data_IF_607068615953
#
_entry.id   IF_607068615953
#
_cell.length_a   1.000
_cell.length_b   1.000
_cell.length_c   1.000
_cell.angle_alpha   90.00
_cell.angle_beta   90.00
_cell.angle_gamma   90.00
#
_symmetry.space_group_name_H-M   'P 1'
#
loop_
_entity.id
_entity.type
_entity.pdbx_description
1 polymer ?
#
# COMPACT_ATOMS: atom_id res chain seq x y z
N UNK A 1 -4.27 45.80 24.18
CA UNK A 1 -4.94 44.62 25.30
C UNK A 1 -5.13 43.38 24.52
N UNK A 2 -4.86 42.78 23.94
CA UNK A 2 -4.38 41.46 22.82
C UNK A 2 -5.31 40.36 23.64
N UNK A 3 -6.77 39.91 23.48
CA UNK A 3 -6.94 38.88 24.12
C UNK A 3 -6.30 37.26 23.63
N UNK A 4 -5.68 36.59 24.76
CA UNK A 4 -4.80 35.41 23.72
C UNK A 4 -6.04 34.71 24.34
N UNK A 5 -6.90 33.87 23.06
CA UNK A 5 -7.84 33.00 23.19
C UNK A 5 -6.62 31.39 23.07
N UNK A 6 -6.70 30.50 24.04
CA UNK A 6 -6.24 29.49 23.94
C UNK A 6 -7.44 28.44 23.76
N UNK A 7 -6.76 27.58 22.80
CA UNK A 7 -7.69 26.17 22.30
C UNK A 7 -7.09 25.12 23.19
N UNK A 8 -8.05 24.17 23.89
CA UNK A 8 -7.56 22.95 24.87
C UNK A 8 -8.03 21.62 23.70
N UNK A 9 -6.72 21.25 23.50
CA UNK A 9 -6.69 19.94 22.61
C UNK A 9 -7.24 19.09 23.77
N UNK A 10 -7.81 17.80 23.94
CA UNK A 10 -7.86 17.08 24.68
C UNK A 10 -7.31 16.04 25.39
N UNK A 11 -5.76 16.43 25.02
CA UNK A 11 -4.36 16.44 25.52
C UNK A 11 -3.62 16.97 26.31
N UNK A 12 -4.09 17.98 26.92
CA UNK A 12 -3.74 19.05 27.39
C UNK A 12 -2.83 20.18 26.76
N UNK A 13 -2.26 20.35 25.36
CA UNK A 13 -1.88 20.98 24.78
C UNK A 13 -2.19 22.64 24.80
N UNK A 14 -1.73 23.70 24.74
CA UNK A 14 -1.87 24.66 24.63
C UNK A 14 -1.12 26.12 23.73
N UNK A 15 -1.66 25.98 22.63
CA UNK A 15 -1.35 26.51 21.89
C UNK A 15 -1.61 27.90 21.12
N UNK A 16 -0.64 29.06 21.33
CA UNK A 16 -0.88 30.47 20.89
C UNK A 16 -0.83 30.46 19.29
N UNK A 17 -2.31 31.68 18.83
CA UNK A 17 -2.44 31.76 17.39
C UNK A 17 -1.32 31.67 16.90
N UNK A 18 -0.25 32.74 17.31
CA UNK A 18 0.82 32.54 16.20
C UNK A 18 1.88 31.47 16.13
N UNK A 19 1.85 30.07 17.06
CA UNK A 19 2.38 28.62 17.15
C UNK A 19 1.84 28.10 15.85
N UNK A 20 0.16 28.20 15.83
CA UNK A 20 -0.54 27.58 14.92
C UNK A 20 -0.66 28.32 13.47
N UNK A 21 -0.55 29.10 13.36
CA UNK A 21 -0.49 30.19 12.00
C UNK A 21 1.31 29.81 11.42
N UNK A 22 1.86 29.45 12.65
CA UNK A 22 3.16 29.32 12.01
C UNK A 22 3.36 27.43 11.67
N UNK A 23 2.81 26.65 12.68
CA UNK A 23 2.80 25.46 12.27
C UNK A 23 1.58 24.90 10.95
N UNK A 24 0.43 26.02 10.24
CA UNK A 24 0.24 25.78 9.10
C UNK A 24 1.08 26.40 8.05
N UNK A 25 2.32 27.55 8.39
CA UNK A 25 2.41 28.16 7.17
C UNK A 25 3.80 26.90 6.90
N UNK A 26 4.62 26.47 8.13
CA UNK A 26 5.50 25.40 7.76
C UNK A 26 5.26 24.28 6.78
N UNK A 27 3.53 23.47 7.62
CA UNK A 27 3.02 22.24 7.14
C UNK A 27 2.76 23.18 5.20
N UNK A 28 2.40 24.32 5.09
CA UNK A 28 2.32 24.43 3.38
C UNK A 28 3.42 24.19 2.73
N UNK A 29 4.75 25.21 3.36
CA UNK A 29 6.28 25.27 2.86
C UNK A 29 6.58 23.88 2.70
N UNK A 30 6.24 22.70 3.66
CA UNK A 30 6.86 21.09 3.25
C UNK A 30 5.87 20.83 2.75
N UNK A 31 4.68 20.81 2.54
CA UNK A 31 4.24 20.18 1.04
C UNK A 31 4.21 20.65 -0.46
N UNK A 32 4.71 22.08 -0.35
CA UNK A 32 4.84 22.63 -1.80
C UNK A 32 6.70 21.98 -2.04
N UNK A 33 7.13 22.36 -0.90
CA UNK A 33 8.21 21.38 -1.42
C UNK A 33 8.36 19.82 -1.51
N UNK A 34 7.53 19.03 -1.04
CA UNK A 34 7.26 17.89 -1.22
C UNK A 34 6.70 17.78 -2.45
N UNK A 35 5.67 18.58 -3.25
CA UNK A 35 5.24 18.57 -4.44
C UNK A 35 6.58 19.02 -5.25
N UNK A 36 7.19 20.18 -5.18
CA UNK A 36 8.48 20.39 -5.76
C UNK A 36 9.45 19.40 -6.23
N UNK A 37 9.64 18.46 -4.97
CA UNK A 37 10.84 17.48 -5.19
C UNK A 37 9.94 16.41 -6.07
N UNK A 38 8.79 16.02 -5.67
CA UNK A 38 8.08 15.39 -6.82
C UNK A 38 7.89 15.29 -8.27
N UNK A 39 7.86 16.57 -8.45
CA UNK A 39 7.76 17.42 -9.92
C UNK A 39 9.60 17.45 -10.44
N UNK A 40 10.16 17.77 -9.90
CA UNK A 40 11.78 17.38 -10.06
C UNK A 40 12.28 15.78 -10.22
N UNK A 41 12.45 14.94 -9.57
CA UNK A 41 12.49 13.82 -9.38
C UNK A 41 11.69 12.95 -10.60
N UNK A 42 10.24 13.21 -11.02
CA UNK A 42 9.96 12.38 -11.88
C UNK A 42 9.56 13.39 -13.25
N UNK A 43 10.58 14.25 -13.38
CA UNK A 43 10.42 15.05 -14.58
C UNK A 43 10.85 14.71 -16.32
N UNK A 44 11.21 13.81 -16.20
CA UNK A 44 11.68 12.33 -17.27
C UNK A 44 10.96 11.06 -17.29
N UNK A 45 9.68 10.97 -16.98
CA UNK A 45 9.57 9.67 -16.18
C UNK A 45 7.84 9.67 -17.13
N UNK A 46 7.79 9.11 -18.52
CA UNK A 46 6.95 8.98 -19.20
C UNK A 46 5.85 8.56 -18.77
N UNK A 47 5.53 7.70 -17.56
CA UNK A 47 4.82 7.04 -17.14
C UNK A 47 4.12 8.68 -16.03
N UNK A 48 4.81 9.32 -15.74
CA UNK A 48 4.26 10.49 -14.77
C UNK A 48 3.75 11.44 -15.72
N UNK A 49 3.92 11.31 -17.24
CA UNK A 49 3.14 11.56 -18.27
C UNK A 49 1.58 11.36 -17.99
N UNK A 50 1.60 10.11 -18.42
CA UNK A 50 0.48 9.36 -18.56
C UNK A 50 -0.46 9.37 -17.43
N UNK A 51 0.38 10.26 -15.81
CA UNK A 51 -0.46 10.11 -14.44
C UNK A 51 -1.05 11.47 -14.73
N UNK A 52 0.01 12.66 -15.53
CA UNK A 52 -0.81 14.08 -15.66
C UNK A 52 -2.11 13.73 -16.14
N UNK A 53 -2.87 13.14 -16.62
CA UNK A 53 -4.26 13.02 -17.23
C UNK A 53 -5.35 12.43 -15.88
N UNK A 54 -4.85 11.66 -15.74
CA UNK A 54 -5.07 11.76 -13.98
C UNK A 54 -5.67 13.07 -13.11
N UNK A 55 -6.91 13.00 -13.11
CA UNK A 55 -7.16 14.10 -11.75
C UNK A 55 -6.92 13.81 -10.30
N UNK A 56 -5.92 14.10 -9.88
CA UNK A 56 -5.56 13.74 -8.45
C UNK A 56 -6.06 14.90 -7.35
N UNK A 57 -7.24 15.04 -7.01
CA UNK A 57 -7.88 16.62 -6.83
C UNK A 57 -7.90 15.26 -5.12
N UNK A 58 -8.38 14.39 -4.93
CA UNK A 58 -8.78 13.70 -4.20
C UNK A 58 -7.17 13.51 -3.69
N UNK A 59 -6.06 13.06 -3.88
CA UNK A 59 -5.12 12.38 -3.17
C UNK A 59 -4.47 13.84 -2.75
N UNK A 60 -4.11 14.85 -3.57
CA UNK A 60 -4.09 16.29 -3.00
C UNK A 60 -5.06 17.16 -1.90
N UNK A 61 -6.22 16.65 -1.55
CA UNK A 61 -6.95 17.56 -0.88
C UNK A 61 -6.99 16.40 0.27
N UNK A 62 -6.76 14.87 0.38
CA UNK A 62 -6.55 14.21 1.17
C UNK A 62 -5.00 14.54 2.10
N UNK A 63 -4.41 14.71 1.37
CA UNK A 63 -2.90 15.31 1.68
C UNK A 63 -2.87 16.49 2.61
N UNK A 64 -3.79 17.38 2.26
CA UNK A 64 -3.94 18.97 2.79
C UNK A 64 -4.50 18.89 4.37
N UNK A 65 -5.84 18.07 4.06
CA UNK A 65 -6.50 17.30 5.16
C UNK A 65 -6.02 17.26 6.20
N UNK A 66 -4.77 16.18 5.66
CA UNK A 66 -4.00 15.23 6.89
C UNK A 66 -3.11 16.29 6.95
N UNK A 67 -2.41 17.02 6.70
CA UNK A 67 -1.10 18.06 7.23
C UNK A 67 -1.00 17.68 8.88
N UNK A 68 -2.03 18.40 9.77
CA UNK A 68 -1.42 18.13 11.01
C UNK A 68 -1.36 16.56 11.58
N UNK A 69 -2.24 15.75 10.96
CA UNK A 69 -2.45 14.67 11.83
C UNK A 69 -1.11 13.56 10.83
N UNK A 70 -0.77 13.97 9.65
CA UNK A 70 0.35 13.53 8.73
C UNK A 70 2.17 13.42 9.69
N UNK A 71 1.94 14.76 10.01
CA UNK A 71 3.10 15.07 10.62
C UNK A 71 2.95 14.99 12.17
N UNK A 72 1.51 14.63 13.30
CA UNK A 72 1.86 13.67 14.59
C UNK A 72 2.36 12.16 13.88
N UNK A 73 1.68 11.53 13.00
CA UNK A 73 2.33 10.27 12.86
C UNK A 73 3.54 9.98 12.42
N UNK A 74 3.49 10.97 11.20
CA UNK A 74 5.44 10.80 10.99
C UNK A 74 6.43 10.97 12.56
N UNK A 75 6.17 11.89 13.22
CA UNK A 75 6.86 12.02 14.51
C UNK A 75 6.82 10.55 15.04
N UNK A 76 5.51 10.11 15.55
CA UNK A 76 5.25 8.73 16.39
C UNK A 76 6.01 7.60 15.35
N UNK A 77 6.11 7.78 13.99
CA UNK A 77 6.71 6.21 14.05
C UNK A 77 8.26 6.89 13.52
N UNK A 78 8.87 7.78 13.39
CA UNK A 78 10.09 8.50 13.85
C UNK A 78 10.52 7.64 15.05
N UNK A 79 9.59 7.93 15.94
CA UNK A 79 10.10 7.46 17.20
C UNK A 79 10.09 6.12 17.24
N UNK A 80 9.11 5.49 17.08
CA UNK A 80 8.73 3.66 17.00
C UNK A 80 9.86 2.93 15.94
N UNK A 81 10.39 3.53 15.23
CA UNK A 81 11.05 3.20 14.75
C UNK A 81 12.89 2.66 15.07
N UNK A 82 13.02 4.03 16.24
CA UNK A 82 14.02 4.09 17.23
C UNK A 82 14.21 3.13 18.32
N UNK A 83 12.71 2.42 18.48
CA UNK A 83 12.70 1.29 19.67
C UNK A 83 12.60 -0.19 19.57
N UNK A 84 14.36 -0.67 19.37
CA UNK A 84 14.88 -1.89 19.05
C UNK A 84 13.68 -3.36 19.94
N UNK A 85 12.79 -2.39 20.64
CA UNK A 85 12.21 -3.56 21.37
C UNK A 85 10.80 -4.09 20.77
N UNK A 86 10.30 -3.31 19.83
CA UNK A 86 9.06 -3.79 19.43
C UNK A 86 8.69 -4.91 18.03
N UNK A 87 7.55 -5.63 18.72
CA UNK A 87 7.54 -6.98 17.88
C UNK A 87 7.28 -6.39 16.43
N UNK A 88 7.02 -7.05 15.32
CA UNK A 88 6.38 -6.93 13.91
C UNK A 88 4.85 -6.61 14.53
N UNK A 89 4.15 -7.63 14.87
CA UNK A 89 2.41 -7.59 15.11
C UNK A 89 2.39 -6.08 15.60
N UNK A 90 3.24 -5.28 17.01
CA UNK A 90 2.77 -4.26 17.33
C UNK A 90 3.10 -3.00 16.87
N UNK A 91 4.29 -3.01 15.99
CA UNK A 91 4.27 -2.20 14.33
C UNK A 91 3.50 -2.21 13.35
N UNK A 92 2.90 -3.48 13.21
CA UNK A 92 1.76 -3.53 12.22
C UNK A 92 0.79 -3.03 13.00
N UNK A 93 -0.14 -3.47 14.47
CA UNK A 93 -0.79 -2.90 14.60
C UNK A 93 -1.03 -1.36 14.30
N UNK A 94 0.36 -0.78 14.78
CA UNK A 94 0.09 0.74 14.94
C UNK A 94 0.40 1.54 13.56
N UNK A 95 0.52 0.61 12.55
CA UNK A 95 0.40 1.02 11.24
C UNK A 95 -0.63 0.96 10.87
N UNK A 96 -2.01 -0.20 10.99
CA UNK A 96 -3.28 -0.41 10.85
C UNK A 96 -3.86 0.69 11.11
N UNK A 97 -3.47 1.47 12.06
CA UNK A 97 -4.25 2.49 12.83
C UNK A 97 -4.18 3.95 11.68
N UNK A 98 -2.80 4.18 11.63
CA UNK A 98 -2.66 4.90 10.20
C UNK A 98 -3.43 4.41 8.75
N UNK A 99 -3.48 3.18 8.33
CA UNK A 99 -4.20 2.85 7.48
C UNK A 99 -5.77 3.40 7.72
N UNK A 100 -6.10 2.82 8.74
CA UNK A 100 -7.63 3.23 8.64
C UNK A 100 -8.00 4.49 8.96
N UNK A 101 -7.02 5.63 9.75
CA UNK A 101 -7.04 6.88 9.42
C UNK A 101 -6.83 7.25 7.88
N UNK A 102 -5.92 7.00 6.77
CA UNK A 102 -5.70 7.60 5.95
C UNK A 102 -7.47 6.67 5.25
N UNK A 103 -7.63 6.04 5.31
CA UNK A 103 -8.85 5.69 4.25
C UNK A 103 -10.19 6.72 4.88
N UNK A 104 -10.52 7.35 6.27
CA UNK A 104 -11.30 7.59 6.59
C UNK A 104 -11.53 9.20 6.21
N UNK A 105 -9.67 9.80 6.25
CA UNK A 105 -10.01 11.26 5.89
C UNK A 105 -9.85 11.27 4.27
N UNK A 106 -9.34 10.46 3.14
CA UNK A 106 -10.01 10.20 2.19
C UNK A 106 -10.94 9.66 1.65
N UNK A 107 -12.09 9.78 2.98
CA UNK A 107 -13.26 9.20 2.18
C UNK A 107 -13.64 7.85 1.59
N UNK A 108 -12.77 6.86 1.60
CA UNK A 108 -12.77 5.07 1.38
C UNK A 108 -12.88 4.38 2.20
N UNK A 109 -13.97 3.61 1.76
CA UNK A 109 -14.36 2.29 2.27
C UNK A 109 -14.57 0.98 1.68
N UNK A 110 -13.18 0.80 1.94
CA UNK A 110 -12.92 -0.33 0.76
C UNK A 110 -14.05 -1.59 1.36
N UNK A 111 -14.40 -2.45 0.28
CA UNK A 111 -15.44 -3.71 0.86
C UNK A 111 -14.24 -4.90 1.13
N UNK A 112 -14.54 -5.33 1.54
CA UNK A 112 -13.40 -6.99 1.92
C UNK A 112 -14.32 -7.87 1.55
N UNK A 113 -13.68 -9.24 1.06
CA UNK A 113 -14.73 -10.11 0.36
C UNK A 113 -13.46 -11.46 0.39
N UNK A 114 -13.99 -12.77 1.38
CA UNK A 114 -13.44 -13.82 1.08
C UNK A 114 -12.06 -13.79 2.47
N UNK A 115 -12.17 -12.72 3.21
CA UNK A 115 -11.44 -12.80 4.29
C UNK A 115 -11.42 -14.01 5.37
N UNK A 116 -12.55 -14.61 5.10
CA UNK A 116 -11.93 -16.28 5.54
C UNK A 116 -11.23 -17.20 5.21
N UNK A 117 -10.69 -16.72 3.78
CA UNK A 117 -9.66 -17.66 3.35
C UNK A 117 -8.22 -17.34 3.50
N UNK A 118 -7.91 -16.03 4.31
CA UNK A 118 -6.78 -15.92 5.20
C UNK A 118 -6.65 -16.26 6.49
N UNK A 119 -5.52 -17.00 6.55
CA UNK A 119 -5.20 -17.10 7.97
C UNK A 119 -4.28 -17.10 8.17
N UNK A 120 -3.44 -17.19 9.53
CA UNK A 120 -1.87 -17.09 10.60
C UNK A 120 -0.95 -17.39 9.67
N UNK A 121 -0.84 -18.54 9.12
CA UNK A 121 0.42 -19.23 8.48
C UNK A 121 0.87 -18.39 7.11
N UNK A 122 2.45 -18.32 7.16
CA UNK A 122 2.85 -17.51 6.13
C UNK A 122 2.43 -17.73 4.61
N UNK A 123 2.26 -16.48 4.30
CA UNK A 123 1.31 -16.89 3.13
C UNK A 123 2.11 -15.91 1.95
N UNK A 124 1.97 -15.61 0.69
CA UNK A 124 2.06 -15.15 -0.45
C UNK A 124 0.72 -14.46 -1.10
N UNK A 125 0.64 -13.18 -0.42
CA UNK A 125 -0.13 -12.93 -1.65
C UNK A 125 -0.13 -11.93 -2.62
N UNK A 126 -0.78 -12.60 -3.60
CA UNK A 126 -0.54 -12.12 -5.07
C UNK A 126 -1.54 -11.41 -6.23
N UNK A 127 -1.11 -9.72 -5.73
CA UNK A 127 -2.07 -9.01 -5.74
C UNK A 127 -1.95 -8.44 -7.15
N UNK A 128 -2.65 -7.88 -7.95
CA UNK A 128 -2.78 -6.83 -9.15
C UNK A 128 -2.57 -6.17 -8.87
N UNK A 129 -2.33 -5.07 -9.98
CA UNK A 129 -1.58 -3.49 -9.78
C UNK A 129 -2.62 -2.62 -10.70
N UNK A 130 -3.50 -1.41 -9.99
CA UNK A 130 -3.98 -0.64 -10.40
C UNK A 130 -3.56 0.57 -10.47
N UNK A 131 -3.48 1.12 -9.31
CA UNK A 131 -3.17 1.87 -9.05
C UNK A 131 -2.00 2.50 -7.36
N UNK A 132 -2.14 4.06 -7.31
CA UNK A 132 -0.87 4.44 -5.79
C UNK A 132 -2.24 3.61 -4.55
N UNK A 133 -3.20 3.59 -4.60
CA UNK A 133 -4.22 3.14 -3.94
C UNK A 133 -3.91 1.83 -2.76
N UNK A 134 -3.63 0.89 -4.15
CA UNK A 134 -3.39 -0.30 -4.35
C UNK A 134 -3.04 -1.17 -2.40
N UNK A 135 -1.55 -1.14 -2.34
CA UNK A 135 -0.86 -1.26 -0.96
C UNK A 135 -1.87 -0.65 0.27
N UNK A 136 -2.42 0.32 0.20
CA UNK A 136 -2.74 0.96 1.31
C UNK A 136 -4.09 0.33 1.46
N UNK A 137 -5.24 -0.18 0.36
CA UNK A 137 -6.42 -1.19 0.36
C UNK A 137 -5.81 -2.13 0.80
N UNK A 138 -5.10 -3.28 0.33
CA UNK A 138 -4.43 -4.49 0.73
C UNK A 138 -3.84 -4.48 1.88
N UNK A 139 -3.04 -3.74 2.38
CA UNK A 139 -2.38 -3.75 4.00
C UNK A 139 -3.56 -3.34 5.01
N UNK A 140 -4.63 -2.52 4.82
CA UNK A 140 -6.07 -2.02 5.63
C UNK A 140 -6.64 -3.39 5.76
N UNK A 141 -6.92 -4.04 4.29
CA UNK A 141 -8.13 -5.18 4.34
C UNK A 141 -7.24 -6.80 5.28
N UNK A 142 -5.84 -7.10 5.24
CA UNK A 142 -5.00 -7.49 6.19
C UNK A 142 -5.12 -6.83 7.84
N UNK A 143 -6.15 -6.30 8.80
CA UNK A 143 -6.17 -5.83 9.41
C UNK A 143 -5.27 -6.38 10.41
N UNK A 144 -6.11 -7.80 10.92
CA UNK A 144 -5.52 -8.71 11.61
C UNK A 144 -4.46 -9.45 11.68
N UNK A 145 -3.95 -10.08 10.31
CA UNK A 145 -3.04 -10.58 9.57
C UNK A 145 -1.77 -9.95 9.04
N UNK A 146 -0.65 -9.68 10.16
CA UNK A 146 0.52 -8.88 10.03
C UNK A 146 1.13 -9.59 8.72
N UNK A 147 1.62 -8.75 7.79
CA UNK A 147 1.81 -8.76 6.41
C UNK A 147 2.75 -7.86 6.22
N UNK A 148 4.03 -8.26 5.57
CA UNK A 148 4.94 -6.88 5.06
C UNK A 148 5.00 -6.64 3.46
N UNK A 149 5.63 -6.07 2.84
CA UNK A 149 5.55 -6.48 1.51
C UNK A 149 6.90 -6.10 0.60
N UNK A 150 6.54 -5.80 -0.67
CA UNK A 150 7.78 -5.74 -1.14
C UNK A 150 7.55 -4.33 -2.43
N UNK A 151 8.48 -2.94 -2.13
CA UNK A 151 8.24 -2.39 -3.04
C UNK A 151 9.53 -1.37 -3.88
N UNK A 152 9.34 -0.84 -5.08
CA UNK A 152 10.28 0.04 -5.32
C UNK A 152 11.19 0.97 -4.58
N UNK A 153 12.54 0.43 -4.07
CA UNK A 153 13.27 1.23 -3.30
C UNK A 153 13.10 3.14 -3.57
N UNK A 154 13.27 3.82 -4.56
CA UNK A 154 12.64 4.91 -4.62
C UNK A 154 11.97 5.86 -4.72
N UNK A 155 10.57 4.37 -4.12
CA UNK A 155 9.40 5.03 -3.35
C UNK A 155 9.66 4.92 -1.81
N UNK A 156 10.13 4.08 -1.27
CA UNK A 156 10.09 3.44 -0.09
C UNK A 156 11.29 4.34 0.64
N UNK A 157 12.21 5.18 -0.25
CA UNK A 157 13.01 6.40 0.78
C UNK A 157 11.92 7.62 0.51
N UNK A 158 10.48 7.96 0.40
CA UNK A 158 10.20 9.02 0.15
C UNK A 158 9.55 9.63 2.15
N UNK A 159 9.38 10.40 2.32
CA UNK A 159 9.26 10.91 3.86
C UNK A 159 7.96 10.15 4.36
N UNK A 160 7.23 9.59 5.60
CA UNK A 160 6.11 9.31 5.82
C UNK A 160 6.04 7.53 5.25
N UNK A 161 6.32 7.73 3.76
CA UNK A 161 6.46 6.11 3.26
C UNK A 161 7.58 5.49 3.57
N UNK A 162 8.48 5.67 4.17
CA UNK A 162 10.17 5.38 4.48
C UNK A 162 9.50 4.86 6.15
N UNK A 163 8.84 5.60 6.77
CA UNK A 163 8.80 5.45 7.91
C UNK A 163 7.61 4.28 7.97
N UNK A 164 6.42 4.33 7.63
CA UNK A 164 5.64 3.20 7.29
C UNK A 164 6.22 1.54 6.63
N UNK A 165 7.39 1.74 5.48
CA UNK A 165 7.80 0.54 4.95
C UNK A 165 8.79 0.16 6.11
N UNK A 166 9.43 1.36 6.96
CA UNK A 166 10.46 0.36 8.07
C UNK A 166 9.81 -0.09 8.79
N UNK A 167 8.69 0.50 9.88
CA UNK A 167 7.63 -0.12 10.32
C UNK A 167 7.52 -1.45 9.86
N UNK A 168 6.67 -1.64 8.49
CA UNK A 168 6.32 -2.94 8.03
C UNK A 168 7.18 -3.59 7.63
N UNK A 169 8.35 -3.25 7.73
CA UNK A 169 9.42 -4.28 7.47
C UNK A 169 9.92 -4.90 5.56
N UNK A 170 9.42 -3.67 4.96
CA UNK A 170 9.49 -3.57 3.73
C UNK A 170 10.27 -4.25 3.22
N UNK A 171 10.69 -4.65 1.80
CA UNK A 171 11.66 -5.13 1.03
C UNK A 171 11.66 -4.33 -0.22
N UNK A 172 12.98 -3.30 0.14
CA UNK A 172 13.30 -2.25 -0.87
C UNK A 172 14.02 -3.14 -2.36
N UNK A 173 13.49 -3.30 -3.22
CA UNK A 173 13.93 -3.66 -4.76
C UNK A 173 13.99 -2.43 -5.95
N UNK A 174 15.48 -2.30 -6.49
CA UNK A 174 15.65 -1.42 -7.30
C UNK A 174 15.01 -1.63 -8.72
N UNK A 175 13.87 -1.64 -9.38
CA UNK A 175 13.28 -1.96 -10.39
C UNK A 175 14.62 -1.65 -11.47
N UNK A 176 14.78 -2.96 -12.89
CA UNK A 176 15.28 -2.71 -13.79
C UNK A 176 16.81 -3.27 -13.51
N UNK A 177 16.93 -3.29 -12.18
CA UNK A 177 18.54 -3.82 -11.51
C UNK A 177 17.87 -5.22 -11.19
N UNK A 178 18.37 -6.77 -11.67
CA UNK A 178 18.23 -7.93 -11.46
C UNK A 178 19.19 -8.58 -10.37
N UNK A 179 20.32 -7.92 -10.21
CA UNK A 179 20.70 -8.09 -8.76
C UNK A 179 19.96 -7.80 -7.81
N UNK A 180 19.57 -6.69 -7.67
CA UNK A 180 18.35 -6.19 -6.46
C UNK A 180 17.35 -6.92 -5.80
N UNK A 181 16.57 -7.23 -7.78
CA UNK A 181 15.42 -8.34 -8.12
C UNK A 181 15.73 -9.62 -7.05
N UNK A 182 17.06 -9.91 -7.17
CA UNK A 182 17.24 -11.67 -6.75
C UNK A 182 17.37 -11.41 -5.27
N UNK A 183 18.50 -10.49 -4.95
CA UNK A 183 18.18 -10.30 -3.45
C UNK A 183 17.17 -9.76 -2.65
N UNK A 184 16.35 -8.93 -2.95
CA UNK A 184 14.98 -8.62 -2.55
C UNK A 184 14.15 -9.98 -2.53
N UNK A 185 14.01 -10.90 -3.50
CA UNK A 185 13.43 -12.80 -3.38
C UNK A 185 14.40 -13.30 -2.71
N UNK A 186 15.15 -13.02 -2.61
CA UNK A 186 16.11 -14.30 -1.42
C UNK A 186 15.55 -13.75 0.13
N UNK A 187 15.34 -12.53 0.78
CA UNK A 187 15.06 -11.85 1.48
C UNK A 187 13.32 -12.18 1.73
N UNK A 188 12.71 -11.91 0.96
CA UNK A 188 11.56 -12.60 0.39
C UNK A 188 11.30 -13.47 1.05
N UNK A 189 12.05 -14.74 0.16
CA UNK A 189 11.75 -16.24 0.84
C UNK A 189 12.38 -16.99 2.19
N UNK A 190 13.51 -16.15 2.73
CA UNK A 190 13.65 -16.09 4.45
C UNK A 190 12.60 -15.55 5.22
N UNK A 191 12.13 -14.71 4.50
CA UNK A 191 11.20 -14.40 5.72
C UNK A 191 9.83 -14.96 5.87
N UNK A 192 9.24 -15.39 4.83
CA UNK A 192 8.32 -16.71 4.65
C UNK A 192 8.29 -17.75 4.89
N UNK A 193 9.96 -18.81 5.27
CA UNK A 193 10.52 -19.69 5.70
C UNK A 193 10.43 -19.41 7.38
N UNK A 194 10.23 -18.22 7.66
CA UNK A 194 10.47 -17.44 9.17
C UNK A 194 9.09 -17.14 9.41
N UNK A 195 7.76 -17.58 9.07
CA UNK A 195 6.46 -17.65 8.84
C UNK A 195 5.98 -16.13 8.88
N UNK A 196 7.09 -15.31 7.97
CA UNK A 196 6.10 -14.05 7.36
C UNK A 196 5.47 -14.09 6.53
N UNK A 197 4.35 -13.21 6.37
CA UNK A 197 3.80 -13.42 4.97
C UNK A 197 3.97 -12.41 4.48
N UNK A 198 4.22 -11.90 2.79
CA UNK A 198 4.13 -10.60 1.98
C UNK A 198 2.66 -10.28 1.25
N UNK A 199 2.64 -9.41 0.58
CA UNK A 199 2.15 -9.09 0.05
C UNK A 199 3.58 -8.59 -1.68
N UNK A 200 2.78 -9.14 -2.56
CA UNK A 200 3.44 -8.86 -3.52
C UNK A 200 2.54 -7.99 -5.24
N UNK A 201 2.88 -7.47 -5.63
CA UNK A 201 2.08 -7.04 -7.23
C UNK A 201 2.51 -8.02 -8.03
N UNK A 202 2.19 -8.74 -8.61
CA UNK A 202 2.75 -9.85 -9.74
C UNK A 202 3.22 -8.94 -10.94
N UNK A 203 1.91 -7.91 -10.95
CA UNK A 203 2.39 -6.97 -12.73
C UNK A 203 3.58 -6.05 -12.57
N UNK A 204 4.44 -5.90 -11.47
CA UNK A 204 5.04 -5.36 -11.04
C UNK A 204 5.31 -3.53 -11.31
N UNK A 205 4.55 -3.28 -12.00
CA UNK A 205 3.74 -1.90 -11.89
C UNK A 205 2.45 -1.83 -12.42
N UNK A 206 1.67 -0.79 -12.42
CA UNK A 206 0.67 -0.29 -12.63
C UNK A 206 0.58 0.95 -13.99
N UNK A 207 -0.36 0.37 -14.66
CA UNK A 207 -0.81 0.98 -15.87
C UNK A 207 -2.23 1.21 -15.97
N UNK A 208 -2.56 2.53 -17.24
CA UNK A 208 -4.27 3.25 -16.70
C UNK A 208 -5.11 2.10 -18.00
N UNK A 209 -4.96 0.76 -17.02
CA UNK A 209 -6.04 -0.38 -17.97
C UNK A 209 -7.15 -0.54 -17.11
N UNK A 210 -7.78 0.40 -15.99
CA UNK A 210 -8.98 0.15 -15.33
C UNK A 210 -8.68 -0.99 -14.25
N UNK A 211 -9.70 -2.29 -14.37
CA UNK A 211 -10.10 -3.94 -13.77
C UNK A 211 -9.07 -4.66 -14.65
N UNK A 212 -8.48 -4.36 -15.80
CA UNK A 212 -7.98 -5.24 -16.61
C UNK A 212 -6.81 -5.75 -16.20
N UNK A 213 -6.51 -7.17 -15.72
CA UNK A 213 -5.28 -7.75 -15.84
C UNK A 213 -4.01 -7.09 -16.65
N UNK A 214 -3.32 -6.93 -15.88
CA UNK A 214 -1.84 -7.03 -17.04
C UNK A 214 -1.02 -8.22 -17.21
N UNK A 215 0.01 -8.07 -18.01
CA UNK A 215 1.08 -9.27 -17.94
C UNK A 215 1.40 -9.74 -16.36
N UNK A 216 1.74 -11.03 -15.73
CA UNK A 216 2.28 -10.82 -14.77
C UNK A 216 4.02 -11.62 -14.87
N UNK A 217 4.32 -10.96 -13.78
CA UNK A 217 5.82 -11.42 -14.01
C UNK A 217 6.09 -12.80 -12.72
N UNK A 218 6.84 -13.65 -13.12
CA UNK A 218 6.76 -15.13 -12.77
C UNK A 218 7.67 -15.13 -11.40
N UNK A 219 8.74 -13.95 -11.54
CA UNK A 219 10.07 -14.11 -10.74
C UNK A 219 9.42 -13.94 -9.07
N UNK A 220 8.15 -13.15 -8.84
CA UNK A 220 8.22 -13.31 -7.32
C UNK A 220 7.39 -14.84 -6.89
N UNK A 221 7.08 -15.43 -7.70
CA UNK A 221 6.97 -16.61 -7.55
C UNK A 221 7.57 -18.15 -7.27
N UNK A 222 8.66 -17.79 -7.36
CA UNK A 222 9.50 -18.39 -7.06
C UNK A 222 9.79 -18.64 -5.21
N UNK A 223 9.38 -17.45 -4.46
CA UNK A 223 9.68 -17.11 -3.21
C UNK A 223 8.59 -18.28 -2.53
N UNK A 224 7.55 -18.35 -3.09
CA UNK A 224 6.61 -19.52 -2.68
C UNK A 224 7.26 -20.63 -2.94
N UNK A 225 7.58 -21.75 -3.85
CA UNK A 225 8.15 -22.70 -4.24
C UNK A 225 9.68 -23.05 -3.10
N UNK A 226 10.48 -21.71 -2.98
CA UNK A 226 11.36 -21.89 -1.84
C UNK A 226 11.11 -22.02 -0.76
N UNK A 227 9.88 -21.56 -0.19
CA UNK A 227 9.57 -21.37 1.00
C UNK A 227 8.62 -22.45 1.16
N UNK A 228 8.11 -23.41 0.64
CA UNK A 228 6.82 -24.13 0.62
C UNK A 228 5.69 -23.61 1.09
N UNK A 229 5.16 -22.12 0.92
CA UNK A 229 3.92 -21.74 1.81
C UNK A 229 3.42 -21.38 0.45
N UNK A 230 1.46 -21.68 0.83
CA UNK A 230 0.99 -21.06 -0.04
C UNK A 230 0.49 -19.69 -0.74
N UNK A 231 0.23 -19.52 -1.54
CA UNK A 231 0.43 -18.66 -2.61
C UNK A 231 -1.61 -18.04 -2.62
N UNK A 232 -1.95 -17.06 -2.26
CA UNK A 232 -3.49 -16.70 -2.14
C UNK A 232 -3.42 -15.41 -3.14
N UNK A 233 -4.23 -15.24 -3.96
CA UNK A 233 -4.66 -14.55 -5.30
C UNK A 233 -5.69 -13.38 -4.47
N UNK A 234 -5.31 -12.43 -4.74
CA UNK A 234 -6.36 -10.94 -3.93
C UNK A 234 -6.44 -10.16 -5.22
N UNK A 235 -7.22 -10.00 -5.66
CA UNK A 235 -7.94 -8.99 -6.69
C UNK A 235 -8.69 -7.76 -6.32
N UNK A 236 -7.66 -6.73 -6.71
CA UNK A 236 -8.11 -5.32 -5.95
C UNK A 236 -9.07 -4.94 -7.38
N UNK A 237 -10.19 -4.32 -6.93
CA UNK A 237 -10.89 -4.34 -8.09
C UNK A 237 -11.72 -2.29 -7.36
N UNK A 238 -11.09 -1.71 -8.66
CA UNK A 238 -12.34 -0.15 -8.61
C UNK A 238 -10.82 0.76 -7.80
N UNK A 239 -9.71 0.34 -7.75
CA UNK A 239 -8.78 1.07 -6.27
C UNK A 239 -8.56 1.91 -7.69
N UNK A 240 -8.03 2.12 -8.52
CA UNK A 240 -7.43 3.07 -9.18
C UNK A 240 -8.36 4.31 -9.39
N UNK A 241 -9.65 4.13 -9.31
CA UNK A 241 -10.88 4.77 -8.70
C UNK A 241 -10.16 6.07 -7.60
N UNK A 242 -9.78 5.40 -6.85
CA UNK A 242 -9.51 6.13 -5.30
C UNK A 242 -8.54 7.42 -5.74
N UNK A 243 -7.73 7.66 -6.55
CA UNK A 243 -6.71 8.59 -6.66
C UNK A 243 -6.93 9.07 -7.99
N UNK A 244 -7.53 8.22 -8.57
CA UNK A 244 -7.61 8.57 -10.55
C UNK A 244 -9.14 9.39 -10.88
N UNK A 245 -10.02 9.88 -10.32
CA UNK A 245 -11.09 10.49 -9.70
C UNK A 245 -11.21 11.58 -9.35
N UNK A 246 -11.66 12.61 -10.49
CA UNK A 246 -11.50 14.27 -9.17
C UNK A 246 -12.33 14.37 -8.58
N UNK A 247 -13.27 13.44 -7.64
CA UNK A 247 -14.02 13.46 -6.46
C UNK A 247 -13.49 13.19 -5.40
N UNK A 248 -14.33 13.50 -4.37
CA UNK A 248 -14.02 13.40 -2.62
C UNK A 248 -15.10 12.89 -2.27
N UNK A 249 -16.23 12.44 -2.74
CA UNK A 249 -17.45 11.76 -2.81
C UNK A 249 -17.31 9.88 -2.21
N UNK A 250 -17.50 10.08 -1.15
CA UNK A 250 -17.52 8.58 -0.14
C UNK A 250 -17.06 7.60 -1.80
N UNK A 251 -16.17 6.63 -1.53
CA UNK A 251 -15.41 5.33 -2.60
C UNK A 251 -15.56 4.47 -2.09
N UNK A 252 -15.91 3.32 -2.88
CA UNK A 252 -15.86 1.70 -1.82
C UNK A 252 -14.91 0.99 -2.98
N UNK A 253 -13.99 0.70 -3.32
CA UNK A 253 -13.26 -0.15 -3.96
C UNK A 253 -12.92 -1.59 -3.12
N UNK A 254 -13.23 -2.67 -4.11
CA UNK A 254 -13.57 -3.99 -3.11
C UNK A 254 -11.76 -4.62 -3.69
N UNK A 255 -11.70 -5.53 -2.37
CA UNK A 255 -10.63 -6.21 -2.31
C UNK A 255 -11.30 -7.69 -1.99
N UNK A 256 -10.60 -8.80 -3.01
CA UNK A 256 -11.47 -9.80 -2.76
C UNK A 256 -9.86 -11.24 -2.58
N UNK A 257 -10.32 -11.55 -1.92
CA UNK A 257 -9.61 -12.46 -1.17
C UNK A 257 -9.70 -14.08 -1.69
N UNK A 258 -8.79 -14.39 -2.91
CA UNK A 258 -9.50 -15.60 -3.44
C UNK A 258 -9.45 -16.64 -2.22
N UNK A 259 -9.65 -17.83 -2.71
CA UNK A 259 -8.62 -19.70 -1.68
C UNK A 259 -7.60 -19.47 -2.24
N UNK A 260 -6.69 -19.78 -1.25
CA UNK A 260 -5.24 -19.98 -1.49
C UNK A 260 -5.02 -21.29 -2.73
N UNK A 261 -4.23 -21.72 -3.06
CA UNK A 261 -3.56 -22.47 -3.74
C UNK A 261 -2.69 -23.30 -2.99
N UNK A 262 -2.45 -24.12 -2.24
CA UNK A 262 -1.64 -24.95 -1.62
C UNK A 262 -0.47 -24.98 -1.93
N UNK A 263 0.57 -25.51 -0.88
CA UNK A 263 1.74 -25.74 -1.66
C UNK A 263 2.32 -27.29 -2.70
N UNK A 264 1.42 -28.03 -2.24
CA UNK A 264 1.00 -28.98 -2.96
C UNK A 264 0.30 -29.38 -4.29
N UNK A 265 -0.53 -28.09 -4.24
CA UNK A 265 -1.05 -27.90 -5.25
C UNK A 265 -0.26 -27.46 -6.91
N UNK A 266 0.49 -26.83 -6.42
CA UNK A 266 1.66 -26.84 -7.26
C UNK A 266 2.95 -26.39 -7.27
N UNK A 267 3.13 -27.75 -6.48
CA UNK A 267 4.71 -28.15 -5.96
C UNK A 267 5.49 -28.61 -7.16
N UNK A 268 4.85 -29.61 -8.19
CA UNK A 268 4.98 -30.13 -9.45
C UNK A 268 4.95 -28.92 -10.79
N UNK A 269 4.95 -28.17 -10.90
CA UNK A 269 3.92 -27.28 -11.80
C UNK A 269 5.00 -26.23 -11.97
N UNK A 270 5.07 -25.65 -13.21
CA UNK A 270 6.38 -24.73 -13.56
C UNK A 270 5.57 -23.27 -13.07
N UNK A 271 6.56 -22.17 -13.10
CA UNK A 271 6.27 -20.90 -12.95
C UNK A 271 5.03 -20.08 -13.45
N UNK A 272 5.57 -20.35 -14.77
CA UNK A 272 4.79 -19.70 -15.61
C UNK A 272 3.02 -20.22 -15.68
N UNK A 273 2.81 -21.80 -16.22
CA UNK A 273 1.33 -22.60 -15.75
C UNK A 273 0.99 -22.46 -14.15
N UNK A 274 2.07 -21.70 -13.41
CA UNK A 274 1.55 -21.38 -11.91
C UNK A 274 0.59 -19.93 -11.53
N UNK A 275 1.78 -19.11 -12.66
CA UNK A 275 0.73 -17.55 -12.93
C UNK A 275 -0.27 -17.72 -13.54
N UNK A 276 -0.17 -18.37 -14.74
CA UNK A 276 -1.50 -18.52 -16.01
C UNK A 276 -2.84 -19.29 -14.82
N UNK A 277 -2.92 -20.00 -14.04
CA UNK A 277 -3.66 -20.56 -13.26
C UNK A 277 -4.25 -19.74 -12.58
N UNK A 278 -3.14 -18.73 -11.78
CA UNK A 278 -3.53 -17.51 -10.37
C UNK A 278 -4.28 -16.56 -11.52
N UNK A 279 -3.49 -15.93 -12.88
CA UNK A 279 -4.21 -15.16 -13.91
C UNK A 279 -5.98 -15.42 -14.22
N UNK A 280 -6.25 -16.93 -14.28
CA UNK A 280 -7.76 -17.38 -14.56
C UNK A 280 -8.54 -17.72 -13.62
N UNK A 281 -8.00 -17.25 -12.02
CA UNK A 281 -8.81 -17.45 -10.89
C UNK A 281 -9.04 -15.60 -10.77
N UNK A 282 -7.75 -14.80 -10.89
CA UNK A 282 -8.58 -13.66 -10.41
C UNK A 282 -8.93 -12.87 -11.35
N UNK A 283 -9.33 -13.69 -13.01
CA UNK A 283 -9.98 -12.92 -14.24
C UNK A 283 -11.24 -13.35 -14.10
N UNK A 284 -11.73 -14.30 -13.51
CA UNK A 284 -13.03 -15.53 -13.06
C UNK A 284 -13.54 -14.43 -12.25
N UNK A 285 -12.75 -13.88 -11.26
CA UNK A 285 -13.13 -12.99 -10.01
C UNK A 285 -13.71 -11.54 -10.51
N UNK A 286 -12.68 -11.15 -11.67
CA UNK A 286 -13.10 -10.08 -12.11
C UNK A 286 -14.43 -9.95 -12.81
N UNK A 287 -14.57 -10.63 -13.65
CA UNK A 287 -15.78 -11.33 -14.43
C UNK A 287 -17.24 -11.65 -13.39
N UNK A 288 -17.02 -12.05 -12.76
CA UNK A 288 -18.10 -12.46 -11.48
C UNK A 288 -18.33 -10.70 -10.71
N UNK A 289 -17.48 -10.16 -10.43
CA UNK A 289 -18.14 -8.62 -10.00
C UNK A 289 -18.39 -7.73 -11.46
N UNK A 290 -17.73 -7.60 -12.48
CA UNK A 290 -18.55 -6.90 -13.60
C UNK A 290 -19.96 -7.41 -13.90
N UNK A 291 -20.39 -8.42 -13.82
CA UNK A 291 -21.67 -9.12 -13.57
C UNK A 291 -22.51 -8.60 -12.59
N UNK A 292 -21.99 -8.76 -11.95
CA UNK A 292 -23.07 -8.10 -10.84
C UNK A 292 -23.22 -6.63 -10.91
N UNK A 293 -22.07 -5.72 -10.87
CA UNK A 293 -22.03 -4.22 -11.21
C UNK A 293 -23.26 -3.99 -12.36
N UNK A 294 -23.41 -5.27 -13.84
CA UNK A 294 -23.78 -4.52 -14.62
C UNK A 294 -22.76 -3.79 -15.87
N UNK A 295 -21.49 -4.18 -15.90
CA UNK A 295 -20.84 -3.75 -16.66
C UNK A 295 -19.54 -4.74 -17.63
#
# INVERSE_FOLDING_TARGET
MIIKKCIIDNDGFYYSNGQLIVGIIIGIIALLSVMLMYRLTNKDDKRVNAMKKRNMLRFYFTLIRELPVTFYYLIKMKKMTKKQKLTFEEKYAFCQKILAKVNKLGNVYPVVVGLENVDKNATLYIVNHQGRYDGIGALSALKDFPCSFIADKKRICWPFYRELSTLLEAIGLELDNPRSEIKALQEMSEGLINGRSYLAFIEGKYEDNGNNLQEFKTGVLKTAYRAKVKITPVVLYDTYLVYGKSSIKKISPEIHFLKPIEYEEFAEINRKELADIIKEKMQNEINIINTRKGV
#
